data_IF_667810781796
#
_entry.id   IF_667810781796
#
_cell.length_a   1.000
_cell.length_b   1.000
_cell.length_c   1.000
_cell.angle_alpha   90.00
_cell.angle_beta   90.00
_cell.angle_gamma   90.00
#
_symmetry.space_group_name_H-M   'P 1'
#
loop_
_entity.id
_entity.type
_entity.pdbx_description
1 polymer ?
#
# COMPACT_ATOMS: atom_id res chain seq x y z
N UNK A 1 -13.35 -17.97 2.21
CA UNK A 1 -13.64 -18.77 1.42
C UNK A 1 -12.34 -19.22 1.05
N UNK A 2 -12.28 -20.36 0.37
CA UNK A 2 -11.25 -21.49 -0.14
C UNK A 2 -11.22 -21.97 -1.53
N UNK A 3 -9.91 -21.17 -2.47
CA UNK A 3 -10.01 -21.21 -3.90
C UNK A 3 -8.76 -22.47 -3.96
N UNK A 4 -8.88 -23.05 -4.83
CA UNK A 4 -7.83 -23.97 -5.34
C UNK A 4 -7.80 -23.96 -6.71
N UNK A 5 -6.33 -23.11 -6.59
CA UNK A 5 -5.81 -22.74 -8.00
C UNK A 5 -4.80 -24.29 -8.54
N UNK A 6 -5.11 -24.65 -9.34
CA UNK A 6 -4.59 -25.68 -10.03
C UNK A 6 -3.51 -24.93 -10.96
N UNK A 7 -2.59 -25.65 -11.52
CA UNK A 7 -1.80 -25.37 -12.94
C UNK A 7 -2.78 -24.66 -14.48
N UNK A 8 -4.30 -24.36 -13.91
CA UNK A 8 -5.30 -24.15 -15.04
C UNK A 8 -5.44 -22.34 -13.83
N UNK A 9 -5.11 -21.70 -14.82
CA UNK A 9 -5.40 -19.87 -14.22
C UNK A 9 -6.83 -19.73 -14.09
N UNK A 10 -7.34 -19.95 -12.76
CA UNK A 10 -8.85 -19.41 -12.39
C UNK A 10 -8.49 -17.85 -12.39
N UNK A 11 -9.07 -17.19 -13.26
CA UNK A 11 -10.15 -15.83 -13.13
C UNK A 11 -10.64 -15.75 -12.25
N UNK A 12 -10.29 -15.44 -11.11
CA UNK A 12 -11.28 -14.92 -9.59
C UNK A 12 -11.46 -13.34 -9.04
N UNK A 13 -12.77 -13.08 -10.16
CA UNK A 13 -12.90 -11.56 -10.02
C UNK A 13 -12.96 -11.56 -8.67
N UNK A 14 -12.17 -10.29 -8.02
CA UNK A 14 -12.35 -10.23 -6.76
C UNK A 14 -12.45 -8.87 -6.34
N UNK A 15 -13.36 -8.14 -6.19
CA UNK A 15 -13.11 -6.97 -5.84
C UNK A 15 -12.91 -6.52 -4.39
N UNK A 16 -12.00 -6.28 -3.49
CA UNK A 16 -11.55 -5.96 -2.07
C UNK A 16 -11.08 -7.71 -1.39
N UNK A 17 -10.16 -7.87 -1.61
CA UNK A 17 -9.44 -9.24 -0.66
C UNK A 17 -8.65 -8.35 0.63
N UNK A 18 -8.94 -8.64 1.61
CA UNK A 18 -8.15 -8.03 3.23
C UNK A 18 -7.60 -9.66 3.90
N UNK A 19 -6.68 -9.75 3.70
CA UNK A 19 -5.76 -10.53 4.60
C UNK A 19 -5.87 -12.46 3.48
N UNK A 20 -4.94 -12.45 2.62
CA UNK A 20 -4.87 -13.85 2.52
C UNK A 20 -3.66 -14.99 2.36
N UNK A 21 -3.84 -16.51 2.58
CA UNK A 21 -2.94 -17.36 2.74
C UNK A 21 -2.89 -18.03 1.44
N UNK A 22 -2.08 -18.67 0.90
CA UNK A 22 -1.34 -19.96 0.29
C UNK A 22 -1.22 -20.53 0.73
N UNK A 23 -1.52 -22.11 0.85
CA UNK A 23 -1.21 -23.42 1.47
C UNK A 23 -0.78 -23.79 0.44
N UNK A 24 0.03 -24.63 0.23
CA UNK A 24 0.77 -25.68 -0.46
C UNK A 24 0.15 -27.31 -0.42
N UNK A 25 -0.46 -27.52 -1.91
CA UNK A 25 -1.15 -28.71 -1.45
C UNK A 25 -0.17 -30.02 -1.68
N UNK A 26 -0.76 -30.93 -1.06
CA UNK A 26 0.09 -32.35 -0.57
C UNK A 26 0.04 -32.86 -2.08
N UNK A 27 1.72 -33.04 -1.90
CA UNK A 27 2.48 -33.47 -3.33
C UNK A 27 3.78 -34.01 -2.75
N UNK A 28 4.55 -34.95 -3.97
CA UNK A 28 5.63 -35.41 -3.88
C UNK A 28 6.77 -34.76 -4.25
N UNK A 29 6.37 -33.65 -5.22
CA UNK A 29 7.54 -32.81 -6.09
C UNK A 29 7.90 -32.03 -4.77
N UNK A 30 9.22 -31.51 -5.07
CA UNK A 30 10.33 -31.02 -4.32
C UNK A 30 10.45 -29.25 -5.09
N UNK A 31 10.06 -29.29 -6.22
CA UNK A 31 9.96 -28.35 -6.63
C UNK A 31 9.04 -27.13 -6.05
N UNK A 32 9.13 -25.73 -6.48
CA UNK A 32 8.64 -24.58 -5.96
C UNK A 32 7.07 -24.43 -6.90
N UNK A 33 6.31 -23.64 -5.98
CA UNK A 33 4.86 -23.14 -6.60
C UNK A 33 5.47 -21.49 -6.56
N UNK A 34 4.94 -21.43 -7.45
CA UNK A 34 4.73 -19.67 -7.19
C UNK A 34 3.32 -18.94 -7.93
N UNK A 35 3.20 -17.75 -6.51
CA UNK A 35 1.33 -17.52 -6.73
C UNK A 35 1.75 -16.14 -8.03
N UNK A 36 1.68 -15.74 -9.19
CA UNK A 36 1.44 -15.22 -10.04
C UNK A 36 0.14 -13.88 -9.44
N UNK A 37 -0.33 -13.10 -9.85
CA UNK A 37 -1.69 -12.29 -10.10
C UNK A 37 -1.25 -10.90 -11.26
N UNK A 38 -2.56 -11.07 -12.22
CA UNK A 38 -2.59 -10.40 -12.72
C UNK A 38 -3.49 -9.42 -12.41
N UNK A 39 -3.47 -7.97 -13.04
CA UNK A 39 -3.97 -7.04 -12.24
C UNK A 39 -4.56 -6.20 -13.79
N UNK A 40 -5.70 -6.54 -14.58
CA UNK A 40 -5.80 -5.93 -15.93
C UNK A 40 -5.06 -6.12 -17.03
N UNK A 41 -4.35 -5.42 -17.24
CA UNK A 41 -3.37 -5.26 -18.90
C UNK A 41 -1.65 -4.87 -18.21
N UNK A 42 -1.86 -4.86 -16.48
CA UNK A 42 -0.38 -4.75 -15.78
C UNK A 42 0.33 -5.63 -15.66
N UNK A 43 1.13 -5.49 -15.81
CA UNK A 43 2.95 -6.46 -15.43
C UNK A 43 2.30 -7.14 -14.07
N UNK A 44 2.56 -8.55 -14.25
CA UNK A 44 2.62 -10.26 -13.63
C UNK A 44 3.35 -9.39 -12.26
N UNK A 45 2.35 -10.03 -11.44
CA UNK A 45 3.05 -9.54 -9.85
C UNK A 45 3.08 -11.38 -8.93
N UNK A 46 4.22 -11.27 -8.59
CA UNK A 46 4.77 -12.53 -7.87
C UNK A 46 4.60 -12.42 -6.18
N UNK A 47 3.59 -12.77 -5.95
CA UNK A 47 3.25 -12.54 -4.64
C UNK A 47 4.19 -13.49 -3.50
N UNK A 48 4.20 -14.96 -3.60
CA UNK A 48 4.42 -15.86 -3.16
C UNK A 48 5.85 -17.19 -3.66
N UNK A 49 6.89 -17.78 -3.28
CA UNK A 49 7.17 -19.12 -3.75
C UNK A 49 6.81 -20.00 -2.46
N UNK A 50 6.31 -21.60 -3.04
CA UNK A 50 5.96 -22.35 -1.95
C UNK A 50 6.94 -23.26 -2.14
N UNK A 51 7.32 -24.12 -1.19
CA UNK A 51 8.23 -25.33 -1.18
C UNK A 51 7.74 -26.46 -0.11
N UNK A 52 7.34 -27.57 -0.48
CA UNK A 52 6.81 -28.68 0.34
C UNK A 52 7.84 -28.82 1.54
N UNK A 53 9.40 -29.01 1.22
CA UNK A 53 10.24 -28.63 2.36
C UNK A 53 10.75 -27.71 3.46
N UNK A 54 10.03 -26.78 3.10
CA UNK A 54 10.48 -25.79 3.70
C UNK A 54 9.40 -24.56 3.92
N UNK A 55 8.49 -24.00 3.45
CA UNK A 55 7.46 -23.28 3.18
C UNK A 55 5.81 -23.66 2.62
N UNK A 56 5.37 -24.24 3.41
CA UNK A 56 4.40 -24.96 2.86
C UNK A 56 2.49 -24.00 2.82
N UNK A 57 3.09 -22.77 4.02
CA UNK A 57 1.88 -21.49 3.81
C UNK A 57 2.95 -20.26 3.85
N UNK A 58 2.11 -19.37 3.39
CA UNK A 58 2.59 -18.13 3.41
C UNK A 58 1.46 -16.91 3.31
N UNK A 59 1.30 -16.07 4.42
CA UNK A 59 0.55 -15.37 4.45
C UNK A 59 0.65 -14.11 3.43
N UNK A 60 -0.63 -13.39 2.63
CA UNK A 60 -0.70 -12.87 1.53
C UNK A 60 -1.25 -11.39 2.20
N UNK A 61 -0.53 -10.33 2.52
CA UNK A 61 -1.02 -9.14 2.92
C UNK A 61 -1.59 -8.36 1.70
N UNK A 62 -2.54 -8.46 1.11
CA UNK A 62 -2.37 -8.02 -0.39
C UNK A 62 -3.98 -6.94 -0.02
N UNK A 63 -3.42 -5.31 0.06
CA UNK A 63 -4.27 -4.31 0.06
C UNK A 63 -4.23 -3.82 -1.34
N UNK A 64 -5.24 -4.57 -2.07
CA UNK A 64 -5.57 -4.11 -3.56
C UNK A 64 -6.49 -2.71 -3.80
N UNK A 65 -6.49 -1.68 -4.07
CA UNK A 65 -7.04 -0.15 -4.11
C UNK A 65 -7.79 -0.10 -5.03
N UNK A 66 -7.67 -0.79 -6.12
CA UNK A 66 -8.26 -0.78 -7.02
C UNK A 66 -9.09 -1.86 -7.67
N UNK A 67 -9.98 -1.41 -9.01
CA UNK A 67 -11.48 -1.83 -8.79
C UNK A 67 -10.93 -2.63 -10.03
N UNK A 68 -10.20 -2.83 -10.39
CA UNK A 68 -9.51 -3.83 -11.80
C UNK A 68 -9.81 -5.46 -11.45
N UNK A 69 -9.97 -5.77 -12.94
CA UNK A 69 -10.04 -7.55 -12.81
C UNK A 69 -9.05 -8.16 -12.23
N UNK A 70 -8.64 -9.15 -11.15
CA UNK A 70 -7.17 -9.69 -10.54
C UNK A 70 -7.84 -11.19 -11.09
N UNK A 71 -6.25 -11.62 -11.40
CA UNK A 71 -6.44 -12.98 -11.92
C UNK A 71 -5.07 -13.94 -11.01
N UNK A 72 -5.11 -14.38 -10.91
CA UNK A 72 -4.41 -15.77 -10.03
C UNK A 72 -4.52 -17.05 -10.90
N UNK A 73 -2.86 -17.31 -10.78
CA UNK A 73 -2.44 -18.45 -11.33
C UNK A 73 -1.73 -18.98 -10.65
N UNK A 74 -0.89 -20.22 -11.11
CA UNK A 74 0.05 -20.97 -10.03
C UNK A 74 1.32 -21.24 -11.10
N UNK A 75 2.68 -20.59 -10.68
CA UNK A 75 3.38 -21.44 -11.68
C UNK A 75 4.12 -22.40 -10.73
N UNK A 76 4.12 -23.75 -11.28
CA UNK A 76 5.12 -24.87 -11.31
C UNK A 76 3.85 -26.22 -10.90
N UNK A 77 4.27 -27.63 -10.32
CA UNK A 77 3.68 -28.69 -10.36
C UNK A 77 2.25 -29.01 -9.13
N UNK A 78 2.92 -27.85 -8.12
CA UNK A 78 1.55 -27.84 -6.98
C UNK A 78 0.59 -27.52 -7.39
N UNK A 79 -0.78 -27.53 -6.52
CA UNK A 79 -1.89 -27.03 -6.51
C UNK A 79 -1.53 -26.16 -5.39
N UNK A 80 -2.32 -24.85 -4.89
CA UNK A 80 -1.97 -23.70 -3.94
C UNK A 80 -3.57 -23.69 -4.26
N UNK A 81 -4.00 -23.85 -2.55
CA UNK A 81 -5.24 -23.50 -1.90
C UNK A 81 -5.30 -21.90 -1.42
N UNK A 82 -5.29 -21.17 -1.65
CA UNK A 82 -5.81 -19.60 -1.52
C UNK A 82 -7.16 -19.96 -0.56
N UNK A 83 -6.77 -19.19 0.56
CA UNK A 83 -7.87 -19.18 1.65
C UNK A 83 -7.67 -17.61 2.24
N UNK A 84 -8.77 -16.98 2.36
CA UNK A 84 -9.48 -15.89 2.65
C UNK A 84 -10.52 -14.53 3.26
N UNK A 85 -11.05 -14.19 3.31
CA UNK A 85 -11.91 -12.95 3.99
C UNK A 85 -12.20 -12.47 2.16
N UNK A 86 -13.75 -13.03 1.66
CA UNK A 86 -14.17 -12.12 0.71
C UNK A 86 -15.04 -11.35 1.14
N UNK A 87 -14.48 -10.16 0.74
CA UNK A 87 -16.05 -9.24 0.73
C UNK A 87 -17.02 -9.65 -0.54
N UNK A 88 -17.57 -10.10 -0.94
CA UNK A 88 -18.64 -10.34 -1.83
C UNK A 88 -20.02 -10.62 -2.03
N UNK A 89 -21.23 -10.60 -2.90
CA UNK A 89 -22.06 -10.40 -2.71
C UNK A 89 -22.04 -12.08 -2.74
N UNK A 90 -23.69 -12.47 -1.76
CA UNK A 90 -23.92 -13.62 -1.41
C UNK A 90 -24.94 -13.53 -2.57
N UNK A 91 -24.94 -14.33 -3.29
CA UNK A 91 -26.39 -15.06 -4.31
C UNK A 91 -27.55 -15.39 -3.03
N UNK A 92 -28.32 -14.45 -3.20
CA UNK A 92 -29.61 -14.83 -2.72
C UNK A 92 -30.29 -15.92 -1.86
N UNK A 93 -30.51 -15.51 -0.76
CA UNK A 93 -31.35 -15.80 0.68
C UNK A 93 -32.01 -14.74 0.81
N UNK A 94 -33.04 -14.96 0.57
CA UNK A 94 -34.75 -14.13 1.18
C UNK A 94 -34.60 -13.90 2.94
N UNK A 95 -34.43 -12.56 3.06
CA UNK A 95 -34.69 -12.53 4.59
C UNK A 95 -33.71 -10.82 4.68
N UNK A 96 -35.07 -9.96 4.98
CA UNK A 96 -35.42 -8.49 5.12
C UNK A 96 -34.03 -7.54 5.75
N UNK A 97 -33.03 -7.11 5.41
CA UNK A 97 -31.79 -6.33 5.90
C UNK A 97 -31.34 -5.77 5.05
N UNK A 98 -30.56 -4.87 5.47
CA UNK A 98 -29.77 -3.87 3.86
C UNK A 98 -29.15 -4.51 3.26
N UNK A 99 -29.38 -4.22 1.65
CA UNK A 99 -28.45 -4.79 0.68
C UNK A 99 -26.85 -4.94 1.14
N UNK A 100 -26.87 -6.18 0.76
CA UNK A 100 -24.58 -6.20 1.02
C UNK A 100 -24.27 -5.38 -0.14
N UNK A 101 -24.52 -5.30 -1.44
CA UNK A 101 -24.27 -3.70 -1.89
C UNK A 101 -24.48 -2.75 -1.54
N UNK A 102 -24.86 -2.36 -0.78
CA UNK A 102 -25.23 -1.03 -0.11
C UNK A 102 -24.11 -0.88 1.60
N UNK A 103 -23.79 -1.70 1.68
CA UNK A 103 -23.16 -2.01 2.88
C UNK A 103 -21.25 -1.92 2.49
N UNK A 104 -21.25 -2.37 1.26
CA UNK A 104 -20.01 -2.53 0.25
C UNK A 104 -19.80 -0.94 -0.10
N UNK A 105 -20.59 -0.29 -0.99
CA UNK A 105 -20.58 1.09 -1.07
C UNK A 105 -20.44 1.93 -0.13
N UNK A 106 -21.29 2.06 0.81
CA UNK A 106 -21.17 2.81 2.22
C UNK A 106 -19.50 2.54 2.29
N UNK A 107 -19.28 1.14 2.77
CA UNK A 107 -17.67 1.31 3.41
C UNK A 107 -16.64 1.72 2.35
N UNK A 108 -16.59 1.60 0.98
CA UNK A 108 -16.01 2.45 -0.38
C UNK A 108 -15.79 3.58 -0.22
N UNK A 109 -17.35 4.05 -0.01
CA UNK A 109 -17.05 5.62 0.28
C UNK A 109 -16.51 5.80 1.48
N UNK A 110 -16.26 5.60 2.54
CA UNK A 110 -15.84 5.72 3.45
C UNK A 110 -14.32 5.58 4.04
N UNK A 111 -14.21 4.59 2.92
CA UNK A 111 -12.60 4.55 3.02
C UNK A 111 -11.76 5.73 1.96
N UNK A 112 -12.78 6.15 0.88
CA UNK A 112 -12.40 7.37 0.04
C UNK A 112 -12.50 8.15 0.84
N UNK A 113 -13.25 8.55 1.51
CA UNK A 113 -13.54 9.91 2.34
C UNK A 113 -11.85 9.96 3.40
N UNK A 114 -11.46 8.65 4.28
CA UNK A 114 -10.34 9.23 5.08
C UNK A 114 -9.19 9.11 4.19
N UNK A 115 -8.97 8.12 2.92
CA UNK A 115 -7.94 9.16 2.20
C UNK A 115 -7.72 10.26 1.80
N UNK A 116 -8.86 10.67 1.48
CA UNK A 116 -9.04 12.14 0.97
C UNK A 116 -8.74 13.13 2.26
N UNK A 117 -9.02 12.94 3.35
CA UNK A 117 -8.38 13.59 4.62
C UNK A 117 -7.30 13.11 5.05
N UNK A 118 -6.45 12.34 5.02
CA UNK A 118 -5.44 12.01 4.80
C UNK A 118 -4.18 13.04 3.84
N UNK A 119 -4.41 12.70 2.77
CA UNK A 119 -4.03 13.89 1.56
C UNK A 119 -3.89 15.39 2.24
N UNK A 120 -5.60 15.56 2.39
CA UNK A 120 -5.86 17.22 2.80
C UNK A 120 -4.42 17.63 4.09
N UNK A 121 -4.62 16.31 4.98
CA UNK A 121 -3.93 16.84 6.09
C UNK A 121 -2.42 16.84 5.53
N UNK A 122 -1.97 15.54 4.96
CA UNK A 122 -0.23 15.70 4.36
C UNK A 122 -0.14 17.21 3.92
N UNK A 123 -1.35 17.42 2.47
CA UNK A 123 -0.86 18.92 2.21
C UNK A 123 -0.97 20.18 2.97
N UNK A 124 -1.56 20.25 4.58
CA UNK A 124 -1.45 20.92 5.72
C UNK A 124 -0.20 21.48 6.01
N UNK A 125 0.45 19.88 6.32
CA UNK A 125 1.43 19.78 7.19
C UNK A 125 2.84 20.45 6.01
N UNK A 126 2.68 20.08 4.84
CA UNK A 126 3.53 19.94 3.50
C UNK A 126 3.43 21.96 3.34
N UNK A 127 2.25 22.38 3.15
CA UNK A 127 2.05 24.14 3.51
C UNK A 127 2.93 24.79 5.19
N UNK A 128 2.68 24.34 6.00
CA UNK A 128 3.22 24.37 7.13
C UNK A 128 4.76 24.31 7.09
N UNK A 129 5.21 23.59 7.13
CA UNK A 129 6.73 23.25 6.82
C UNK A 129 7.33 24.02 5.66
N UNK A 130 6.31 24.29 4.36
CA UNK A 130 6.77 25.61 3.66
C UNK A 130 7.33 27.01 4.37
N UNK A 131 6.00 26.95 4.82
CA UNK A 131 5.91 28.73 6.09
C UNK A 131 7.06 28.95 6.63
N UNK A 132 7.00 27.78 7.79
CA UNK A 132 8.21 27.76 8.53
C UNK A 132 9.65 28.12 7.56
N UNK A 133 9.98 27.40 6.69
CA UNK A 133 11.24 27.30 5.94
C UNK A 133 11.49 28.50 5.32
N UNK A 134 10.45 29.53 4.74
CA UNK A 134 10.26 30.74 4.50
C UNK A 134 10.99 31.88 5.67
N UNK A 135 10.22 31.38 7.01
CA UNK A 135 10.27 32.12 8.15
C UNK A 135 12.10 31.81 8.62
N UNK A 136 12.05 30.91 8.37
CA UNK A 136 13.88 30.53 9.12
C UNK A 136 14.71 31.44 8.44
N UNK A 137 14.25 31.37 6.84
CA UNK A 137 14.92 30.88 6.01
C UNK A 137 15.29 33.40 6.04
N UNK A 138 14.19 33.63 6.46
CA UNK A 138 14.03 35.36 6.39
C UNK A 138 15.15 35.67 7.60
N UNK A 139 14.99 35.16 8.78
CA UNK A 139 15.26 35.30 10.10
C UNK A 139 17.34 35.04 10.14
N UNK A 140 17.66 33.82 8.57
CA UNK A 140 18.77 33.35 9.12
C UNK A 140 19.29 34.67 8.39
N UNK A 141 18.84 35.63 7.47
CA UNK A 141 19.07 36.36 6.54
C UNK A 141 19.37 37.61 7.22
N UNK A 142 18.60 38.12 8.17
CA UNK A 142 18.31 39.08 8.89
C UNK A 142 19.58 39.18 9.73
N UNK A 143 19.80 37.88 10.46
CA UNK A 143 21.20 37.20 11.72
C UNK A 143 22.46 37.67 10.60
N UNK A 144 22.74 37.14 9.58
CA UNK A 144 23.89 36.92 8.96
C UNK A 144 24.16 38.64 8.39
N UNK A 145 23.15 39.38 8.32
CA UNK A 145 23.38 41.10 8.08
C UNK A 145 24.04 41.80 8.92
N UNK A 146 23.29 41.29 10.28
CA UNK A 146 23.98 42.21 11.99
C UNK A 146 24.97 41.40 11.87
N UNK A 147 25.45 40.14 11.67
CA UNK A 147 26.80 39.94 11.96
C UNK A 147 27.96 40.86 11.28
N UNK A 148 27.42 40.43 9.66
CA UNK A 148 28.04 41.70 9.30
C UNK A 148 28.60 43.08 9.46
N UNK A 149 27.49 43.51 10.03
CA UNK A 149 27.60 45.11 10.31
C UNK A 149 28.48 45.26 11.22
N UNK A 150 27.98 43.92 12.56
CA UNK A 150 29.51 44.31 14.22
C UNK A 150 30.52 44.05 13.47
N UNK A 151 31.15 43.07 12.65
CA UNK A 151 32.40 42.87 12.04
C UNK A 151 32.85 44.09 11.68
N UNK A 152 32.07 44.45 10.80
CA UNK A 152 32.85 45.86 10.14
C UNK A 152 32.97 47.30 11.30
N UNK A 153 31.98 47.57 12.07
CA UNK A 153 32.11 48.54 12.86
C UNK A 153 33.29 47.98 13.65
N UNK A 154 33.75 46.81 14.52
CA UNK A 154 34.94 46.72 15.40
C UNK A 154 35.83 46.78 14.40
N UNK A 155 35.97 46.35 13.32
CA UNK A 155 37.02 46.48 12.00
C UNK A 155 37.69 48.13 12.05
N UNK A 156 36.48 48.97 11.71
CA UNK A 156 36.83 50.36 11.88
C UNK A 156 36.92 51.44 12.97
N UNK A 157 36.96 50.63 14.56
CA UNK A 157 36.61 51.31 15.49
C UNK A 157 38.67 50.97 16.50
N UNK A 158 38.96 49.80 15.52
CA UNK A 158 40.17 49.44 16.41
C UNK A 158 41.24 50.66 16.36
N UNK A 159 41.80 51.06 17.55
CA UNK A 159 42.89 52.14 17.33
C UNK A 159 44.09 51.76 17.19
N UNK A 160 44.60 52.18 15.74
CA UNK A 160 45.98 52.56 15.26
C UNK A 160 46.94 53.05 15.67
N UNK A 161 47.06 51.35 16.78
CA UNK A 161 48.72 51.91 17.70
C UNK A 161 49.88 51.84 16.68
N UNK A 162 50.12 53.27 15.92
CA UNK A 162 51.04 52.91 16.00
C UNK A 162 52.41 53.87 16.49
#
# INVERSE_FOLDING_TARGET
MIVVLNCIVTPVRIWLWNKLQATLGATKSKEKAIVVCNVGDKKPVYFCSLLSSKLDTCALNVENEEYEEVTFSVEGPHSIHLSGYYFGEKQDSEGDDESYDSFVKRKVAEMRKRKRADEFEKMQRERAEFEETQRTDSIKSEQDRMSSDYEKRYSEAAPNFH
#
